data_IF_751873762500
#
_entry.id   IF_751873762500
#
_cell.length_a   1.000
_cell.length_b   1.000
_cell.length_c   1.000
_cell.angle_alpha   90.00
_cell.angle_beta   90.00
_cell.angle_gamma   90.00
#
_symmetry.space_group_name_H-M   'P 1'
#
loop_
_entity.id
_entity.type
_entity.pdbx_description
1 polymer ?
#
# COMPACT_ATOMS: atom_id res chain seq x y z
N UNK A 1 10.20 3.90 -23.35
CA UNK A 1 9.66 3.20 -22.14
C UNK A 1 8.24 3.24 -22.12
N UNK A 2 7.26 4.13 -23.07
CA UNK A 2 5.95 4.48 -22.65
C UNK A 2 4.94 3.44 -22.70
N UNK A 3 5.00 2.07 -23.42
CA UNK A 3 4.02 1.00 -23.51
C UNK A 3 3.59 0.47 -22.47
N UNK A 4 4.44 0.68 -21.04
CA UNK A 4 4.74 -0.62 -20.20
C UNK A 4 4.06 -0.19 -19.14
N UNK A 5 3.07 0.98 -18.27
CA UNK A 5 2.64 1.48 -17.82
C UNK A 5 1.16 1.92 -17.42
N UNK A 6 0.30 0.60 -17.71
CA UNK A 6 -1.11 1.07 -17.96
C UNK A 6 -1.75 1.60 -16.78
N UNK A 7 -1.54 1.11 -15.77
CA UNK A 7 -1.86 0.61 -14.35
C UNK A 7 -1.78 1.52 -13.24
N UNK A 8 -0.29 2.28 -13.42
CA UNK A 8 0.60 3.23 -12.34
C UNK A 8 0.23 4.57 -12.46
N UNK A 9 0.82 5.73 -12.28
CA UNK A 9 1.44 7.01 -12.11
C UNK A 9 2.45 6.98 -11.36
N UNK A 10 3.45 7.65 -12.51
CA UNK A 10 4.99 8.14 -11.99
C UNK A 10 4.60 9.27 -10.76
N UNK A 11 5.00 9.12 -9.64
CA UNK A 11 4.87 10.12 -8.69
C UNK A 11 5.91 11.72 -8.56
N UNK A 12 5.31 12.32 -8.76
CA UNK A 12 6.41 13.72 -8.78
C UNK A 12 7.60 13.65 -8.31
N UNK A 13 8.85 14.12 -9.01
CA UNK A 13 10.35 14.64 -8.62
C UNK A 13 10.14 14.89 -7.67
N UNK A 14 9.51 16.15 -6.83
CA UNK A 14 9.58 16.81 -6.11
C UNK A 14 9.17 16.29 -4.48
N UNK A 15 7.97 14.93 -4.72
CA UNK A 15 7.78 14.43 -4.07
C UNK A 15 8.74 12.85 -3.42
N UNK A 16 10.06 13.02 -4.04
CA UNK A 16 10.80 11.96 -3.20
C UNK A 16 12.09 11.41 -3.81
N UNK A 17 12.47 12.85 -4.53
CA UNK A 17 13.93 12.92 -5.05
C UNK A 17 14.66 12.65 -3.61
N UNK A 18 14.64 13.73 -3.01
CA UNK A 18 15.62 14.22 -1.93
C UNK A 18 15.10 14.18 -0.71
N UNK A 19 13.55 13.33 -0.67
CA UNK A 19 13.29 13.07 0.76
C UNK A 19 13.46 11.09 1.17
N UNK A 20 14.46 11.20 2.24
CA UNK A 20 14.74 10.52 2.87
C UNK A 20 14.05 8.94 3.03
N UNK A 21 12.93 9.03 2.89
CA UNK A 21 12.30 7.86 3.04
C UNK A 21 11.97 6.79 1.55
N UNK A 22 12.64 7.43 0.72
CA UNK A 22 13.09 6.59 -0.45
C UNK A 22 14.66 6.18 -0.66
N UNK A 23 14.14 4.68 -0.89
CA UNK A 23 15.63 4.56 -0.97
C UNK A 23 16.42 4.73 -2.26
N UNK A 24 15.15 4.79 -3.34
CA UNK A 24 16.18 5.03 -4.46
C UNK A 24 16.30 6.08 -5.08
N UNK A 25 17.29 7.22 -5.08
CA UNK A 25 17.22 8.45 -5.64
C UNK A 25 17.31 8.74 -6.90
N UNK A 26 17.35 7.43 -8.21
CA UNK A 26 17.48 7.54 -9.39
C UNK A 26 16.10 6.80 -10.02
N UNK A 27 15.49 6.11 -9.38
CA UNK A 27 14.42 5.36 -9.67
C UNK A 27 13.10 5.92 -9.28
N UNK A 28 12.27 6.15 -9.68
CA UNK A 28 10.99 6.93 -9.55
C UNK A 28 10.50 5.61 -9.17
N UNK A 29 9.73 6.35 -8.16
CA UNK A 29 8.63 5.43 -7.13
C UNK A 29 7.06 5.67 -8.11
N UNK A 30 6.30 4.71 -8.13
CA UNK A 30 5.13 4.41 -8.80
C UNK A 30 3.99 4.24 -7.92
N UNK A 31 2.73 4.85 -8.36
CA UNK A 31 1.44 4.79 -7.64
C UNK A 31 0.60 3.83 -8.47
N UNK A 32 -0.20 2.69 -7.84
CA UNK A 32 -1.62 2.17 -9.17
C UNK A 32 -2.33 3.13 -8.95
N UNK A 33 -2.90 3.57 -9.79
CA UNK A 33 -3.92 4.54 -10.17
C UNK A 33 -5.53 3.93 -9.38
N UNK A 34 -5.39 3.08 -8.99
CA UNK A 34 -6.60 2.40 -8.20
C UNK A 34 -5.93 1.83 -6.63
N UNK A 35 -5.24 2.92 -6.06
CA UNK A 35 -4.70 2.84 -4.96
C UNK A 35 -5.68 3.19 -3.43
N UNK A 36 -6.93 3.80 -4.08
CA UNK A 36 -8.14 4.05 -2.91
C UNK A 36 -8.93 2.49 -3.12
N UNK A 37 -8.71 1.34 -4.09
CA UNK A 37 -9.39 0.06 -3.88
C UNK A 37 -8.47 -0.84 -2.80
N UNK A 38 -7.17 -0.53 -2.52
CA UNK A 38 -6.00 -0.80 -1.85
C UNK A 38 -6.26 -0.25 -0.54
N UNK A 39 -6.21 1.07 -0.64
CA UNK A 39 -6.80 1.17 0.96
C UNK A 39 -8.27 1.12 1.75
N UNK A 40 -9.55 0.80 1.13
CA UNK A 40 -10.46 0.56 0.74
C UNK A 40 -10.89 -1.26 1.36
N UNK A 41 -9.78 -2.11 0.63
CA UNK A 41 -8.99 -3.56 1.07
C UNK A 41 -8.44 -3.83 2.36
N UNK A 42 -7.52 -2.58 2.78
CA UNK A 42 -6.80 -2.58 4.23
C UNK A 42 -7.81 -2.12 5.52
N UNK A 43 -8.43 -1.59 4.99
CA UNK A 43 -9.72 -1.32 5.86
C UNK A 43 -10.76 -1.77 6.31
N UNK A 44 -11.30 -2.72 4.88
CA UNK A 44 -11.89 -4.42 5.38
C UNK A 44 -11.28 -5.28 5.68
N UNK A 45 -9.91 -5.18 5.52
CA UNK A 45 -9.21 -6.63 6.58
C UNK A 45 -8.93 -6.29 7.93
N UNK A 46 -8.88 -4.94 8.34
CA UNK A 46 -8.88 -4.47 9.75
C UNK A 46 -10.44 -4.94 10.34
N UNK A 47 -11.41 -4.53 9.52
CA UNK A 47 -12.70 -4.99 10.04
C UNK A 47 -13.01 -5.83 10.35
N UNK A 48 -12.58 -6.84 9.63
CA UNK A 48 -12.52 -8.68 9.53
C UNK A 48 -11.70 -8.71 11.23
N UNK A 49 -10.33 -8.53 11.17
CA UNK A 49 -10.03 -8.73 12.52
C UNK A 49 -10.29 -8.36 13.85
N UNK A 50 -10.37 -7.10 13.87
CA UNK A 50 -10.48 -6.08 14.91
C UNK A 50 -12.20 -6.24 15.11
N UNK A 51 -13.15 -5.69 14.50
CA UNK A 51 -14.14 -5.11 14.28
C UNK A 51 -13.83 -3.63 13.55
N UNK A 52 -15.12 -2.99 13.28
CA UNK A 52 -15.24 -1.74 12.65
C UNK A 52 -15.17 -0.52 13.49
N UNK A 53 -14.90 -0.87 14.98
CA UNK A 53 -14.97 0.31 15.95
C UNK A 53 -13.13 0.21 16.64
N UNK A 54 -12.49 -0.38 16.09
CA UNK A 54 -10.88 -0.73 15.56
C UNK A 54 -10.47 -0.64 14.92
N UNK A 55 -10.67 0.04 14.06
CA UNK A 55 -10.20 0.24 12.37
C UNK A 55 -9.27 1.56 12.92
N UNK A 56 -7.58 1.11 12.71
CA UNK A 56 -6.35 1.74 12.59
C UNK A 56 -6.06 1.04 14.43
N UNK A 57 -5.77 -0.38 14.67
CA UNK A 57 -5.41 -0.54 16.34
C UNK A 57 -4.10 -1.22 15.86
N UNK A 58 -3.90 -0.92 14.76
CA UNK A 58 -2.28 -1.27 14.18
C UNK A 58 -1.77 -0.92 13.23
N UNK A 59 -0.65 -0.42 13.33
CA UNK A 59 -0.06 -0.13 11.67
C UNK A 59 0.46 -1.35 10.90
N UNK A 60 -0.53 -1.14 9.57
CA UNK A 60 -0.75 -1.98 8.22
C UNK A 60 -0.12 -1.47 7.20
N UNK A 61 -1.05 -1.72 6.58
CA UNK A 61 -0.51 -1.46 4.91
C UNK A 61 -1.03 0.10 4.89
N UNK A 62 -1.67 0.95 5.62
CA UNK A 62 -2.47 2.43 5.03
C UNK A 62 -1.15 3.35 5.53
N UNK A 63 -0.73 4.29 4.86
CA UNK A 63 -0.12 5.24 4.71
C UNK A 63 -0.37 6.42 3.97
N UNK A 64 0.31 7.48 4.34
CA UNK A 64 -0.17 9.14 4.21
C UNK A 64 0.45 9.14 2.94
N UNK A 65 1.92 8.18 2.31
CA UNK A 65 1.99 8.32 0.94
C UNK A 65 1.95 7.39 -0.12
N UNK A 66 0.37 7.10 0.29
CA UNK A 66 -0.08 5.14 -0.29
C UNK A 66 -0.01 4.00 0.25
N UNK A 67 -1.10 3.22 0.07
CA UNK A 67 -0.91 1.93 -0.03
C UNK A 67 0.18 1.24 0.01
N UNK A 68 0.96 0.62 0.77
CA UNK A 68 1.68 -0.23 0.40
C UNK A 68 1.58 -1.38 -0.52
N UNK A 69 0.43 -2.38 -1.24
CA UNK A 69 0.18 -2.70 -2.06
C UNK A 69 0.17 -1.43 -3.24
N UNK A 70 -0.45 -0.81 -3.13
CA UNK A 70 -0.38 0.19 -4.11
C UNK A 70 0.74 1.00 -4.62
N UNK A 71 2.35 0.71 -4.11
CA UNK A 71 3.27 1.29 -4.60
C UNK A 71 4.21 -0.16 -5.06
N UNK A 72 3.84 -1.34 -4.05
CA UNK A 72 4.85 -2.06 -4.44
C UNK A 72 4.57 -2.71 -5.77
N UNK A 73 2.84 -2.80 -5.90
CA UNK A 73 2.41 -3.60 -7.20
C UNK A 73 1.76 -2.72 -7.88
N UNK A 74 2.09 -1.57 -8.30
CA UNK A 74 1.70 -0.77 -8.67
C UNK A 74 0.80 -1.14 -10.12
N UNK A 75 1.81 -1.99 -11.10
CA UNK A 75 1.32 -2.21 -12.52
C UNK A 75 -0.14 -3.35 -12.35
N UNK A 76 -0.49 -3.94 -10.65
CA UNK A 76 -1.34 -4.75 -10.85
C UNK A 76 -2.79 -4.06 -11.54
N UNK A 77 -3.47 -4.99 -11.70
CA UNK A 77 -4.76 -4.89 -12.12
C UNK A 77 -5.98 -4.65 -10.97
N UNK A 78 -6.64 -3.90 -11.00
CA UNK A 78 -7.64 -3.10 -9.83
C UNK A 78 -7.97 -4.15 -9.12
N UNK A 79 -8.75 -5.36 -9.52
CA UNK A 79 -9.28 -6.69 -8.33
C UNK A 79 -7.68 -7.12 -7.94
N UNK A 80 -6.90 -6.94 -8.14
CA UNK A 80 -5.22 -8.26 -7.88
C UNK A 80 -5.00 -7.09 -6.23
N UNK A 81 -4.62 -5.36 -6.74
CA UNK A 81 -4.19 -5.02 -5.97
C UNK A 81 -4.72 -4.86 -4.55
N UNK A 82 -6.67 -4.48 -4.82
CA UNK A 82 -7.11 -4.82 -3.42
C UNK A 82 -6.78 -6.27 -2.83
N UNK A 83 -6.73 -7.38 -3.57
CA UNK A 83 -6.91 -8.53 -2.70
C UNK A 83 -5.43 -8.87 -2.24
N UNK A 84 -4.25 -8.05 -2.60
CA UNK A 84 -2.78 -7.48 -2.24
C UNK A 84 -2.75 -6.67 -1.41
N UNK A 85 -3.90 -5.73 -0.97
CA UNK A 85 -3.68 -4.90 0.27
C UNK A 85 -4.70 -5.80 1.44
N UNK A 86 -5.50 -6.48 0.94
CA UNK A 86 -6.12 -7.04 2.10
C UNK A 86 -5.25 -8.25 2.80
N UNK A 87 -4.45 -8.96 1.78
CA UNK A 87 -3.79 -10.22 2.59
C UNK A 87 -2.49 -9.69 3.13
N UNK A 88 -1.82 -8.47 2.63
CA UNK A 88 -0.89 -7.37 3.03
C UNK A 88 -1.05 -7.24 4.75
N UNK A 89 -2.38 -7.05 5.30
CA UNK A 89 -3.15 -6.07 6.35
C UNK A 89 -2.88 -7.35 7.27
N UNK A 90 -3.61 -8.49 6.51
CA UNK A 90 -3.62 -9.64 7.19
C UNK A 90 -2.10 -10.10 7.77
N UNK A 91 -1.12 -10.26 6.87
CA UNK A 91 0.47 -10.24 7.24
C UNK A 91 0.86 -9.63 8.30
N UNK A 92 0.60 -8.33 8.55
CA UNK A 92 0.90 -7.40 9.52
C UNK A 92 0.51 -7.65 10.60
N UNK A 93 -0.67 -8.03 10.61
CA UNK A 93 -1.38 -8.49 12.03
C UNK A 93 -0.81 -9.76 12.53
N UNK A 94 -0.11 -10.92 11.83
CA UNK A 94 0.27 -11.80 12.22
C UNK A 94 1.75 -11.48 12.72
N UNK A 95 2.29 -10.32 12.07
CA UNK A 95 3.72 -10.10 12.09
C UNK A 95 3.18 -8.81 13.55
N UNK A 96 2.49 -7.80 14.09
CA UNK A 96 2.54 -7.25 15.04
C UNK A 96 2.09 -8.35 16.47
N UNK A 97 1.57 -9.50 16.20
CA UNK A 97 1.23 -10.49 17.21
C UNK A 97 2.39 -11.52 17.73
N UNK A 98 3.43 -11.20 16.58
CA UNK A 98 4.68 -11.95 17.16
C UNK A 98 5.49 -11.10 17.81
N UNK A 99 5.57 -9.56 18.19
CA UNK A 99 6.44 -8.94 18.40
C UNK A 99 5.20 -8.62 20.17
N UNK A 100 4.34 -8.77 20.41
CA UNK A 100 4.07 -8.49 21.69
C UNK A 100 3.72 -9.93 22.50
N UNK A 101 4.42 -10.10 23.39
CA UNK A 101 4.03 -11.12 24.04
C UNK A 101 2.73 -11.42 24.73
#
# INVERSE_FOLDING_TARGET
MEGLRRHSVMLDCKLWKDDPIYFFKTLPPYISKYAQRADDASIQAQIDVFGKDDVGAMPGALGPRGNFAAVTFAESFPDRVAMLAYLNEVLSFYECRRTFP
#
